data_IF_576070995187
#
_entry.id   IF_576070995187
#
_cell.length_a   1.000
_cell.length_b   1.000
_cell.length_c   1.000
_cell.angle_alpha   90.00
_cell.angle_beta   90.00
_cell.angle_gamma   90.00
#
_symmetry.space_group_name_H-M   'P 1'
#
loop_
_entity.id
_entity.type
_entity.pdbx_description
1 polymer ?
#
# COMPACT_ATOMS: atom_id res chain seq x y z
N UNK A 1 -23.09 17.39 -37.75
CA UNK A 1 -22.63 15.88 -37.52
C UNK A 1 -21.99 15.81 -36.33
N UNK A 2 -22.29 15.11 -35.37
CA UNK A 2 -21.59 14.92 -34.20
C UNK A 2 -21.08 13.65 -34.16
N UNK A 3 -19.53 13.72 -34.29
CA UNK A 3 -18.43 12.71 -34.43
C UNK A 3 -18.31 11.63 -33.16
N UNK A 4 -19.18 10.73 -32.78
CA UNK A 4 -19.23 9.74 -31.52
C UNK A 4 -17.99 9.32 -31.10
N UNK A 5 -17.00 9.80 -30.89
CA UNK A 5 -15.67 9.10 -30.06
C UNK A 5 -16.26 8.06 -29.73
N UNK A 6 -14.97 6.96 -30.05
CA UNK A 6 -14.85 5.56 -30.05
C UNK A 6 -14.77 4.83 -28.70
N UNK A 7 -16.29 3.84 -28.40
CA UNK A 7 -16.17 3.69 -26.97
C UNK A 7 -15.18 2.69 -26.74
N UNK A 8 -13.97 3.02 -25.41
CA UNK A 8 -12.82 2.68 -25.45
C UNK A 8 -12.83 1.14 -24.82
N UNK A 9 -12.73 -0.35 -25.08
CA UNK A 9 -13.15 -1.05 -24.75
C UNK A 9 -12.68 -1.32 -23.43
N UNK A 10 -13.92 -1.88 -22.32
CA UNK A 10 -13.71 -1.58 -21.08
C UNK A 10 -13.13 -2.93 -21.02
N UNK A 11 -11.83 -2.87 -20.10
CA UNK A 11 -11.01 -4.23 -20.11
C UNK A 11 -11.82 -4.61 -18.63
N UNK A 12 -12.18 -6.22 -18.72
CA UNK A 12 -12.88 -7.16 -17.53
C UNK A 12 -11.76 -7.93 -17.69
N UNK A 13 -11.58 -7.43 -16.37
CA UNK A 13 -9.86 -8.70 -15.52
C UNK A 13 -10.80 -9.66 -15.26
N UNK A 14 -10.49 -11.02 -15.70
CA UNK A 14 -11.28 -12.33 -15.16
C UNK A 14 -9.91 -12.94 -14.72
N UNK A 15 -10.78 -12.94 -13.18
CA UNK A 15 -10.53 -13.36 -12.20
C UNK A 15 -10.90 -14.85 -12.06
N UNK A 16 -9.68 -15.52 -11.30
CA UNK A 16 -9.81 -17.08 -11.11
C UNK A 16 -10.77 -17.20 -10.24
N UNK A 17 -11.41 -18.50 -10.59
CA UNK A 17 -12.60 -18.71 -9.93
C UNK A 17 -13.20 -18.54 -8.30
N UNK A 18 -11.98 -19.34 -8.33
CA UNK A 18 -11.55 -18.77 -6.15
C UNK A 18 -11.65 -17.48 -5.76
N UNK A 19 -11.11 -16.30 -6.65
CA UNK A 19 -11.38 -15.22 -6.34
C UNK A 19 -12.91 -14.99 -6.81
N UNK A 20 -13.31 -14.80 -7.49
CA UNK A 20 -14.65 -14.97 -7.88
C UNK A 20 -15.75 -15.11 -6.56
N UNK A 21 -15.34 -16.45 -6.52
CA UNK A 21 -16.05 -17.11 -5.19
C UNK A 21 -16.17 -16.35 -4.18
N UNK A 22 -14.92 -16.41 -3.38
CA UNK A 22 -14.28 -15.07 -2.27
C UNK A 22 -15.20 -13.68 -2.19
N UNK A 23 -14.89 -13.53 -3.91
CA UNK A 23 -15.95 -11.98 -3.63
C UNK A 23 -17.20 -12.16 -3.47
N UNK A 24 -17.93 -13.24 -3.95
CA UNK A 24 -19.24 -13.39 -4.06
C UNK A 24 -19.69 -13.44 -2.82
N UNK A 25 -19.21 -14.49 -1.73
CA UNK A 25 -19.32 -14.09 -0.42
C UNK A 25 -18.72 -13.11 0.66
N UNK A 26 -17.96 -11.96 -0.02
CA UNK A 26 -17.32 -11.18 0.54
C UNK A 26 -18.20 -10.09 0.87
N UNK A 27 -19.44 -9.58 0.37
CA UNK A 27 -20.06 -8.73 0.35
C UNK A 27 -20.20 -8.46 2.36
N UNK A 28 -21.47 -9.60 3.12
CA UNK A 28 -21.33 -9.25 4.37
C UNK A 28 -20.12 -9.41 5.29
N UNK A 29 -18.67 -9.78 4.56
CA UNK A 29 -17.31 -10.30 5.27
C UNK A 29 -16.23 -8.26 5.21
N UNK A 30 -17.12 -7.76 4.54
CA UNK A 30 -16.33 -6.53 4.22
C UNK A 30 -16.10 -5.71 5.38
N UNK A 31 -17.31 -5.81 6.38
CA UNK A 31 -16.97 -4.49 7.72
C UNK A 31 -16.02 -5.10 8.64
N UNK A 32 -15.97 -6.59 8.37
CA UNK A 32 -13.99 -6.86 9.19
C UNK A 32 -13.18 -7.02 8.96
N UNK A 33 -12.87 -5.97 7.86
CA UNK A 33 -11.69 -5.76 7.56
C UNK A 33 -11.67 -3.92 7.92
N UNK A 34 -11.18 -3.58 8.94
CA UNK A 34 -10.88 -2.28 9.10
C UNK A 34 -9.48 -1.88 8.72
N UNK A 35 -9.98 -0.76 7.65
CA UNK A 35 -9.06 0.17 7.06
C UNK A 35 -9.07 0.95 7.72
N UNK A 36 -8.92 1.05 9.28
CA UNK A 36 -8.61 2.46 10.36
C UNK A 36 -7.37 2.46 10.73
N UNK A 37 -7.12 3.73 10.89
CA UNK A 37 -5.39 3.93 11.12
C UNK A 37 -5.05 3.49 12.79
N UNK A 38 -6.10 3.85 13.36
CA UNK A 38 -5.52 2.81 14.48
C UNK A 38 -5.40 1.48 14.85
N UNK A 39 -6.56 0.45 14.12
CA UNK A 39 -5.85 -0.76 13.45
C UNK A 39 -4.95 -1.13 13.07
N UNK A 40 -4.36 -0.89 11.83
CA UNK A 40 -3.50 -0.48 11.58
C UNK A 40 -1.72 -0.41 12.49
N UNK A 41 -2.04 0.94 12.75
CA UNK A 41 -0.77 1.34 13.45
C UNK A 41 -0.79 -0.09 14.90
N UNK A 42 -1.25 0.06 15.44
CA UNK A 42 -1.58 -1.24 16.66
C UNK A 42 -0.92 -2.54 16.39
N UNK A 43 -1.65 -2.70 14.55
CA UNK A 43 -1.27 -4.43 14.21
C UNK A 43 0.31 -3.89 13.95
N UNK A 44 1.07 -3.40 13.86
CA UNK A 44 2.16 -2.86 13.47
C UNK A 44 3.34 -2.79 14.82
N UNK A 45 3.00 -1.83 15.47
CA UNK A 45 3.04 -2.16 16.38
C UNK A 45 3.44 -3.53 17.67
N UNK A 46 2.17 -4.07 17.04
CA UNK A 46 2.46 -5.13 17.84
C UNK A 46 3.02 -6.41 17.68
N UNK A 47 3.44 -5.91 15.78
CA UNK A 47 4.17 -7.11 14.87
C UNK A 47 5.43 -6.97 15.60
N UNK A 48 5.96 -5.76 15.44
CA UNK A 48 7.34 -5.16 15.76
C UNK A 48 7.89 -5.45 17.21
N UNK A 49 6.64 -5.28 18.18
CA UNK A 49 7.33 -4.68 19.96
C UNK A 49 7.93 -3.12 19.75
N UNK A 50 7.50 -2.35 18.60
CA UNK A 50 8.38 -1.07 18.59
C UNK A 50 7.21 -0.11 18.27
N UNK A 51 7.25 1.41 18.78
CA UNK A 51 6.45 2.10 19.04
C UNK A 51 6.54 3.78 18.79
N UNK A 52 7.96 3.97 17.88
CA UNK A 52 7.96 5.14 17.25
C UNK A 52 8.70 4.99 16.35
N UNK A 53 7.34 5.74 15.39
CA UNK A 53 7.51 6.35 14.11
C UNK A 53 8.04 7.14 14.04
N UNK A 54 9.22 7.95 14.29
CA UNK A 54 9.89 8.84 13.82
C UNK A 54 8.82 10.47 13.78
N UNK A 55 9.23 11.09 12.88
CA UNK A 55 8.55 12.10 12.46
C UNK A 55 7.25 11.82 11.74
N UNK A 56 6.13 12.41 12.30
CA UNK A 56 4.36 11.86 12.46
C UNK A 56 3.96 12.79 11.47
N UNK A 57 4.44 13.15 10.80
CA UNK A 57 4.15 14.28 9.06
C UNK A 57 3.28 13.48 8.50
N UNK A 58 3.74 12.04 8.42
CA UNK A 58 2.80 10.76 7.59
C UNK A 58 1.35 10.37 7.83
N UNK A 59 1.47 11.01 9.18
CA UNK A 59 -0.31 10.70 9.47
C UNK A 59 -1.19 11.05 8.85
N UNK A 60 -1.20 12.82 8.47
CA UNK A 60 -2.26 13.09 7.60
C UNK A 60 -1.99 13.07 6.03
N UNK A 61 -0.80 12.71 5.07
CA UNK A 61 -1.47 11.67 4.23
C UNK A 61 -2.24 10.32 4.04
N UNK A 62 -1.93 9.52 5.17
CA UNK A 62 -2.02 8.45 5.75
C UNK A 62 -3.37 8.69 5.78
N UNK A 63 -3.81 9.33 6.67
CA UNK A 63 -5.35 9.27 6.79
C UNK A 63 -6.36 9.70 5.82
N UNK A 64 -5.77 11.17 5.04
CA UNK A 64 -6.39 10.93 3.25
C UNK A 64 -6.24 9.72 2.91
N UNK A 65 -5.36 9.24 2.36
CA UNK A 65 -5.57 7.64 1.84
C UNK A 65 -6.61 6.58 2.08
N UNK A 66 -6.78 6.58 3.97
CA UNK A 66 -7.35 5.90 4.48
C UNK A 66 -8.59 5.94 4.04
N UNK A 67 -9.17 7.62 3.70
CA UNK A 67 -10.52 8.13 4.04
C UNK A 67 -10.88 7.86 2.16
N UNK A 68 -10.08 8.17 1.37
CA UNK A 68 -10.13 7.74 0.04
C UNK A 68 -10.44 6.11 -0.61
N UNK A 69 -9.94 5.32 0.08
CA UNK A 69 -10.11 3.72 0.10
C UNK A 69 -11.30 3.68 0.56
N UNK A 70 -11.64 3.91 1.59
CA UNK A 70 -12.70 3.59 2.08
C UNK A 70 -13.92 4.19 1.40
N UNK A 71 -14.13 5.47 0.77
CA UNK A 71 -15.37 6.39 0.27
C UNK A 71 -15.37 6.00 -1.25
N UNK A 72 -14.23 5.64 -2.00
CA UNK A 72 -13.74 5.90 -3.39
C UNK A 72 -13.59 4.35 -4.05
N UNK A 73 -12.64 4.21 -3.87
CA UNK A 73 -11.95 2.37 -4.40
C UNK A 73 -13.00 1.66 -4.42
N UNK A 74 -13.95 1.54 -4.16
CA UNK A 74 -15.12 0.52 -4.52
C UNK A 74 -14.49 -1.10 -4.37
N UNK A 75 -13.75 -1.02 -3.55
CA UNK A 75 -12.55 -2.46 -3.42
C UNK A 75 -13.58 -3.58 -2.80
N UNK A 76 -13.63 -4.70 -3.60
CA UNK A 76 -14.09 -6.18 -3.40
C UNK A 76 -13.33 -6.76 -2.02
N UNK A 77 -13.88 -7.50 -1.09
CA UNK A 77 -13.42 -8.19 0.25
C UNK A 77 -11.81 -8.67 0.07
N UNK A 78 -11.38 -9.26 -1.41
CA UNK A 78 -9.92 -9.45 -1.46
C UNK A 78 -9.17 -8.70 -1.88
N UNK A 79 -9.56 -7.41 -2.52
CA UNK A 79 -9.18 -6.14 -2.71
C UNK A 79 -9.17 -5.48 -1.48
N UNK A 80 -9.68 -5.96 -0.47
CA UNK A 80 -9.53 -4.85 0.85
C UNK A 80 -8.33 -5.31 1.27
N UNK A 81 -8.47 -6.68 1.82
CA UNK A 81 -7.43 -7.47 2.17
C UNK A 81 -5.99 -7.43 2.29
N UNK A 82 -5.96 -7.94 0.54
CA UNK A 82 -4.79 -7.82 0.38
C UNK A 82 -4.03 -6.20 0.03
N UNK A 83 -4.60 -5.03 0.44
CA UNK A 83 -4.18 -3.55 0.53
C UNK A 83 -4.25 -3.63 1.84
N UNK A 84 -4.68 -3.97 2.91
CA UNK A 84 -4.71 -4.05 4.76
C UNK A 84 -3.24 -4.53 4.77
N UNK A 85 -3.54 -6.00 4.04
CA UNK A 85 -1.79 -6.24 4.42
C UNK A 85 -0.73 -5.74 3.61
N UNK A 86 -0.60 -4.96 2.48
CA UNK A 86 0.48 -3.89 1.95
C UNK A 86 0.36 -2.91 2.78
N UNK A 87 -0.74 -2.08 3.06
CA UNK A 87 0.05 -0.96 4.33
C UNK A 87 0.15 -1.30 5.59
N UNK A 88 0.05 -1.96 6.52
CA UNK A 88 0.71 -3.12 6.98
C UNK A 88 1.93 -3.45 7.11
N UNK A 89 2.52 -3.97 6.13
CA UNK A 89 3.99 -3.62 5.49
C UNK A 89 4.61 -2.98 5.51
N UNK A 90 3.93 -1.85 5.24
CA UNK A 90 4.20 -0.60 4.93
C UNK A 90 4.78 0.54 6.17
N UNK A 91 3.94 0.09 7.30
CA UNK A 91 3.93 0.49 8.20
C UNK A 91 5.36 -0.30 9.43
N UNK A 92 5.12 -1.72 9.61
CA UNK A 92 6.12 -2.20 10.02
C UNK A 92 7.39 -1.65 9.45
N UNK A 93 7.76 -2.08 8.13
CA UNK A 93 8.69 -1.24 7.80
C UNK A 93 9.77 0.08 8.18
N UNK A 94 8.01 0.62 8.63
CA UNK A 94 8.45 1.97 9.07
C UNK A 94 9.22 2.38 10.33
N UNK A 95 8.78 1.25 10.99
CA UNK A 95 8.62 1.03 12.55
C UNK A 95 10.40 0.37 12.59
N UNK A 96 10.77 -0.38 11.62
CA UNK A 96 12.16 -0.87 11.75
C UNK A 96 13.02 -0.43 11.50
N UNK A 97 12.97 0.41 10.14
CA UNK A 97 13.85 1.65 9.94
C UNK A 97 14.25 2.75 10.99
N UNK A 98 13.00 2.77 11.74
CA UNK A 98 13.06 4.06 12.87
C UNK A 98 13.78 3.49 13.85
N UNK A 99 13.78 2.19 14.26
CA UNK A 99 14.42 1.44 15.25
C UNK A 99 15.97 1.23 14.62
N UNK A 100 16.31 0.82 13.63
CA UNK A 100 17.35 0.89 12.88
C UNK A 100 18.81 1.64 12.99
N UNK A 101 17.59 2.78 12.58
CA UNK A 101 18.36 4.36 12.42
C UNK A 101 18.76 5.10 14.14
N UNK A 102 17.92 4.05 15.06
CA UNK A 102 18.13 4.55 16.15
C UNK A 102 19.55 4.09 16.94
N UNK A 103 19.52 2.61 16.42
CA UNK A 103 20.93 1.97 16.73
C UNK A 103 22.10 2.01 15.92
N UNK A 104 21.80 2.79 14.78
CA UNK A 104 23.25 2.75 13.87
C UNK A 104 23.09 4.20 13.38
N UNK A 105 22.80 5.41 14.24
CA UNK A 105 23.13 6.68 13.53
C UNK A 105 24.17 7.10 12.68
N UNK A 106 25.18 6.38 12.63
CA UNK A 106 26.23 6.32 11.38
C UNK A 106 26.05 5.99 10.26
N UNK A 107 24.84 5.65 9.83
CA UNK A 107 23.99 5.48 8.70
C UNK A 107 23.88 6.87 8.03
N UNK A 108 23.14 7.38 8.72
CA UNK A 108 23.24 8.93 8.05
C UNK A 108 23.92 10.14 7.73
N UNK A 109 25.10 9.32 8.34
CA UNK A 109 26.56 10.10 7.93
C UNK A 109 27.39 9.74 6.64
N UNK A 110 26.48 8.60 6.03
CA UNK A 110 27.39 7.91 4.91
C UNK A 110 26.96 8.69 3.33
N UNK A 111 28.07 9.77 2.98
CA UNK A 111 27.88 10.34 2.10
C UNK A 111 27.96 9.55 1.15
N UNK A 112 26.43 9.45 -0.23
CA UNK A 112 26.33 8.71 -1.52
C UNK A 112 26.97 9.78 -2.86
N UNK A 113 27.92 9.53 -3.09
CA UNK A 113 28.82 10.38 -3.91
C UNK A 113 28.22 10.22 -5.56
N UNK A 114 27.58 8.93 -5.95
CA UNK A 114 26.56 8.59 -6.65
C UNK A 114 25.49 8.02 -6.94
N UNK A 115 24.50 8.85 -6.99
CA UNK A 115 23.53 8.09 -6.98
C UNK A 115 22.75 8.11 -8.61
N UNK A 116 22.54 6.55 -9.26
CA UNK A 116 21.80 6.34 -10.07
C UNK A 116 20.33 6.29 -9.93
N UNK A 117 18.97 6.80 -10.01
CA UNK A 117 17.79 6.88 -9.98
C UNK A 117 17.24 6.37 -11.44
N UNK A 118 16.82 5.15 -11.29
CA UNK A 118 16.16 4.28 -12.79
C UNK A 118 14.58 4.21 -12.65
N UNK A 119 14.01 5.47 -13.19
CA UNK A 119 12.69 5.09 -13.37
C UNK A 119 11.91 5.05 -14.28
N UNK A 120 10.70 4.63 -14.00
CA UNK A 120 10.13 3.91 -15.18
C UNK A 120 8.49 3.08 -14.84
N UNK A 121 7.58 2.34 -15.88
CA UNK A 121 6.76 2.13 -15.71
C UNK A 121 7.34 0.39 -15.07
N UNK A 122 6.59 0.14 -14.17
CA UNK A 122 6.33 -1.85 -13.99
C UNK A 122 6.68 -2.10 -15.65
N UNK A 123 7.55 -3.15 -15.72
CA UNK A 123 7.77 -4.06 -16.64
C UNK A 123 8.09 -3.16 -18.04
N UNK A 124 8.65 -2.01 -17.93
CA UNK A 124 9.46 -1.12 -19.38
C UNK A 124 10.95 -1.86 -19.18
N UNK A 125 11.63 -2.98 -18.60
CA UNK A 125 13.29 -3.49 -18.89
C UNK A 125 13.77 -3.10 -18.06
N UNK A 126 13.68 -2.38 -16.67
CA UNK A 126 14.57 -1.58 -15.72
C UNK A 126 15.09 -2.80 -15.41
N UNK A 127 14.77 -4.23 -15.53
CA UNK A 127 15.57 -5.40 -14.70
C UNK A 127 16.85 -5.83 -15.78
N UNK A 128 17.16 -4.98 -17.09
CA UNK A 128 18.70 -5.02 -17.31
C UNK A 128 19.41 -3.59 -16.61
N UNK A 129 19.14 -3.50 -15.96
CA UNK A 129 20.34 -2.54 -15.92
C UNK A 129 20.55 -2.67 -14.25
N UNK A 130 21.25 -4.25 -14.01
CA UNK A 130 21.32 -4.73 -12.61
C UNK A 130 22.94 -5.49 -12.97
#
# INVERSE_FOLDING_TARGET
MVETAPKRPTFQPQFPLKVRFLNGIGPPLKPLIKLNEESLLSEAQRQTGLSDWGDESFRVPFQILLKSLNREANLHFVGCSALRQRLLRLLVNRLRIQDHLKRYPEVLDISIKRLLFILGLPRTGQLFFT
#
